data_IF_893736594481
#
_entry.id   IF_893736594481
#
_cell.length_a   1.000
_cell.length_b   1.000
_cell.length_c   1.000
_cell.angle_alpha   90.00
_cell.angle_beta   90.00
_cell.angle_gamma   90.00
#
_symmetry.space_group_name_H-M   'P 1'
#
loop_
_entity.id
_entity.type
_entity.pdbx_description
1 polymer ?
#
# COMPACT_ATOMS: atom_id res chain seq x y z
N UNK A 1 -58.22 -3.47 89.92
CA UNK A 1 -56.99 -3.32 88.85
C UNK A 1 -56.98 -4.68 88.38
N UNK A 2 -57.49 -4.81 86.77
CA UNK A 2 -56.59 -4.56 85.61
C UNK A 2 -55.46 -4.81 85.65
N UNK A 3 -55.04 -5.75 84.12
CA UNK A 3 -55.91 -5.91 82.72
C UNK A 3 -55.32 -6.50 81.93
N UNK A 4 -55.95 -7.11 80.98
CA UNK A 4 -55.36 -7.70 79.36
C UNK A 4 -53.69 -8.45 79.83
N UNK A 5 -53.67 -9.32 78.66
CA UNK A 5 -54.10 -10.28 77.41
C UNK A 5 -53.61 -11.68 76.95
N UNK A 6 -53.02 -12.15 76.01
CA UNK A 6 -53.76 -12.43 74.79
C UNK A 6 -54.01 -13.56 74.52
N UNK A 7 -54.32 -14.30 72.68
CA UNK A 7 -54.57 -15.56 72.29
C UNK A 7 -54.87 -16.69 72.53
N UNK A 8 -54.71 -17.31 71.75
CA UNK A 8 -55.17 -18.06 70.67
C UNK A 8 -55.56 -18.87 70.16
N UNK A 9 -56.20 -19.33 68.84
CA UNK A 9 -56.55 -20.62 67.80
C UNK A 9 -58.37 -20.75 68.70
N UNK A 10 -59.13 -21.18 67.48
CA UNK A 10 -60.38 -22.74 67.45
C UNK A 10 -61.21 -21.46 66.35
N UNK A 11 -61.18 -22.30 65.09
CA UNK A 11 -62.03 -23.30 64.49
C UNK A 11 -63.14 -23.68 65.17
N UNK A 12 -64.36 -23.37 64.31
CA UNK A 12 -65.19 -23.89 64.11
C UNK A 12 -66.01 -23.49 62.91
N UNK A 13 -66.82 -24.07 61.81
CA UNK A 13 -67.31 -23.83 60.55
C UNK A 13 -69.06 -23.66 60.50
N UNK A 14 -69.69 -22.76 60.59
CA UNK A 14 -70.87 -22.72 60.21
C UNK A 14 -71.51 -23.16 59.18
N UNK A 15 -72.32 -23.93 58.79
CA UNK A 15 -72.34 -24.26 57.38
C UNK A 15 -74.05 -23.98 57.09
N UNK A 16 -74.01 -23.27 55.62
CA UNK A 16 -75.69 -22.99 55.22
C UNK A 16 -75.30 -22.96 53.68
N UNK A 17 -76.02 -22.95 53.15
CA UNK A 17 -76.72 -23.02 51.13
C UNK A 17 -75.11 -23.48 50.34
N UNK A 18 -75.40 -24.69 49.64
CA UNK A 18 -76.27 -25.11 48.99
C UNK A 18 -76.43 -23.96 47.62
N UNK A 19 -75.49 -24.04 46.63
CA UNK A 19 -76.04 -24.43 45.04
C UNK A 19 -74.85 -25.37 44.44
N UNK A 20 -75.27 -26.45 43.41
CA UNK A 20 -74.34 -26.95 42.67
C UNK A 20 -74.21 -26.52 41.37
N UNK A 21 -73.21 -25.10 41.53
CA UNK A 21 -73.06 -24.75 39.95
C UNK A 21 -72.17 -25.77 38.72
N UNK A 22 -72.75 -25.90 37.82
CA UNK A 22 -71.84 -26.46 36.62
C UNK A 22 -70.71 -26.43 35.85
N UNK A 23 -69.90 -27.56 36.06
CA UNK A 23 -68.29 -26.79 35.30
C UNK A 23 -68.68 -26.34 34.08
N UNK A 24 -67.85 -25.02 33.42
CA UNK A 24 -67.78 -24.19 31.92
C UNK A 24 -66.90 -24.58 30.86
N UNK A 25 -67.04 -26.45 30.67
CA UNK A 25 -66.77 -26.78 29.55
C UNK A 25 -66.45 -25.75 28.14
N UNK A 26 -65.80 -25.02 28.13
CA UNK A 26 -65.77 -23.57 27.57
C UNK A 26 -63.99 -22.79 26.47
N UNK A 27 -63.32 -24.28 26.28
CA UNK A 27 -62.04 -23.55 25.66
C UNK A 27 -62.34 -22.59 24.12
N UNK A 28 -62.62 -21.89 24.16
CA UNK A 28 -62.81 -21.16 23.12
C UNK A 28 -61.79 -20.80 21.70
N UNK A 29 -61.88 -22.07 21.15
CA UNK A 29 -60.75 -21.88 19.61
C UNK A 29 -60.82 -20.64 18.96
N UNK A 30 -60.44 -19.96 19.22
CA UNK A 30 -60.24 -18.45 18.27
C UNK A 30 -59.66 -18.66 16.93
N UNK A 31 -60.80 -19.93 16.14
CA UNK A 31 -60.14 -19.73 14.33
C UNK A 31 -59.90 -18.81 13.91
N UNK A 32 -58.59 -18.58 13.90
CA UNK A 32 -57.93 -17.11 12.90
C UNK A 32 -58.25 -17.63 11.66
N UNK A 33 -59.76 -17.52 11.03
CA UNK A 33 -60.04 -17.23 9.61
C UNK A 33 -59.24 -16.18 9.26
N UNK A 34 -57.65 -15.76 9.15
CA UNK A 34 -57.06 -15.16 8.38
C UNK A 34 -57.75 -14.89 7.16
N UNK A 35 -58.46 -14.06 6.37
CA UNK A 35 -59.10 -14.32 4.60
C UNK A 35 -57.97 -14.66 3.90
N UNK A 36 -58.26 -15.36 3.37
CA UNK A 36 -56.88 -15.41 1.60
C UNK A 36 -56.43 -14.13 1.33
N UNK A 37 -57.50 -13.39 0.93
CA UNK A 37 -57.11 -11.67 0.39
C UNK A 37 -56.36 -11.37 1.49
N UNK A 38 -55.85 -11.03 2.93
CA UNK A 38 -54.92 -10.75 4.01
C UNK A 38 -54.07 -11.04 3.79
N UNK A 39 -53.86 -12.95 3.49
CA UNK A 39 -52.36 -13.86 3.19
C UNK A 39 -51.87 -13.29 1.98
N UNK A 40 -52.84 -12.78 0.82
CA UNK A 40 -51.97 -12.10 -0.28
C UNK A 40 -51.53 -10.50 -0.12
N UNK A 41 -52.18 -9.80 0.59
CA UNK A 41 -51.86 -8.47 1.02
C UNK A 41 -50.65 -8.50 1.97
N UNK A 42 -50.19 -9.64 3.18
CA UNK A 42 -48.99 -9.78 3.94
C UNK A 42 -47.83 -10.13 2.78
N UNK A 43 -48.68 -11.08 2.43
CA UNK A 43 -47.55 -11.96 0.84
C UNK A 43 -46.89 -10.81 -0.23
N UNK A 44 -47.82 -9.85 -0.69
CA UNK A 44 -47.20 -8.49 -1.31
C UNK A 44 -46.74 -7.63 -0.80
N UNK A 45 -46.94 -7.06 0.74
CA UNK A 45 -46.57 -6.22 0.92
C UNK A 45 -44.77 -6.75 1.58
N UNK A 46 -44.69 -8.08 1.89
CA UNK A 46 -43.30 -8.98 1.98
C UNK A 46 -42.33 -8.32 0.75
N UNK A 47 -43.12 -8.68 -0.68
CA UNK A 47 -42.08 -8.67 -1.83
C UNK A 47 -41.93 -7.77 -2.08
N UNK A 48 -42.85 -6.20 -1.35
CA UNK A 48 -42.68 -4.49 -2.28
C UNK A 48 -41.38 -4.47 -0.96
N UNK A 49 -41.75 -5.05 0.40
CA UNK A 49 -40.26 -4.63 0.78
C UNK A 49 -39.12 -5.28 0.47
N UNK A 50 -39.00 -6.43 0.32
CA UNK A 50 -38.14 -7.43 -0.15
C UNK A 50 -37.52 -6.67 -1.48
N UNK A 51 -38.33 -6.19 -2.15
CA UNK A 51 -37.80 -5.29 -3.55
C UNK A 51 -37.07 -4.01 -3.03
N UNK A 52 -37.63 -3.23 -2.52
CA UNK A 52 -37.36 -1.62 -2.06
C UNK A 52 -36.00 -1.84 -1.31
N UNK A 53 -35.72 -3.44 -0.39
CA UNK A 53 -34.28 -3.50 0.16
C UNK A 53 -33.58 -3.65 -0.75
N UNK A 54 -34.10 -4.89 -1.45
CA UNK A 54 -32.73 -5.05 -2.93
C UNK A 54 -32.41 -3.56 -4.40
N UNK A 55 -33.59 -2.44 -4.20
CA UNK A 55 -33.21 -1.18 -4.83
C UNK A 55 -32.61 -0.22 -3.99
N UNK A 56 -32.64 -0.42 -2.58
CA UNK A 56 -31.73 0.09 -1.84
C UNK A 56 -30.54 -0.36 -1.81
N UNK A 57 -30.34 -1.55 -1.19
CA UNK A 57 -28.75 -2.48 -1.21
C UNK A 57 -27.81 -2.09 -2.50
N UNK A 58 -28.67 -2.21 -3.99
CA UNK A 58 -28.16 -1.63 -5.09
C UNK A 58 -27.69 -0.01 -5.08
N UNK A 59 -28.74 0.63 -4.83
CA UNK A 59 -28.23 2.07 -4.91
C UNK A 59 -27.11 2.55 -4.07
N UNK A 60 -27.13 1.91 -2.92
CA UNK A 60 -26.12 2.16 -1.72
C UNK A 60 -25.21 1.31 -2.27
N UNK A 61 -24.98 0.37 -3.30
CA UNK A 61 -23.42 -0.45 -3.76
C UNK A 61 -22.85 0.49 -4.82
N UNK A 62 -24.29 0.95 -5.55
CA UNK A 62 -23.90 2.18 -6.56
C UNK A 62 -22.66 2.93 -6.04
N UNK A 63 -23.26 3.71 -5.36
CA UNK A 63 -22.90 4.66 -4.17
C UNK A 63 -21.35 4.92 -3.96
N UNK A 64 -21.32 3.67 -3.04
CA UNK A 64 -20.36 3.14 -2.66
C UNK A 64 -19.25 3.27 -3.79
N UNK A 65 -19.21 2.51 -5.06
CA UNK A 65 -18.43 2.32 -6.17
C UNK A 65 -18.01 3.63 -6.53
N UNK A 66 -19.28 4.51 -6.82
CA UNK A 66 -19.15 5.85 -7.31
C UNK A 66 -18.16 6.64 -6.16
N UNK A 67 -18.46 6.45 -4.86
CA UNK A 67 -17.85 7.04 -4.03
C UNK A 67 -15.95 6.51 -3.82
N UNK A 68 -15.99 4.98 -4.54
CA UNK A 68 -14.76 4.50 -4.06
C UNK A 68 -14.12 4.86 -5.55
N UNK A 69 -14.75 5.28 -6.67
CA UNK A 69 -13.73 5.43 -7.81
C UNK A 69 -13.69 7.59 -7.44
N UNK A 70 -14.65 8.16 -6.76
CA UNK A 70 -13.85 9.53 -7.36
C UNK A 70 -13.16 10.30 -5.66
N UNK A 71 -13.47 9.18 -4.48
CA UNK A 71 -12.46 9.14 -3.26
C UNK A 71 -11.39 7.89 -3.85
N UNK A 72 -11.08 7.78 -4.30
CA UNK A 72 -9.93 6.54 -4.49
C UNK A 72 -8.94 7.51 -4.06
N UNK A 73 -8.26 6.80 -2.98
CA UNK A 73 -6.98 7.37 -2.22
C UNK A 73 -6.01 7.10 -3.40
N UNK A 74 -5.13 8.59 -3.26
CA UNK A 74 -4.10 8.34 -4.40
C UNK A 74 -2.92 7.28 -3.64
N UNK A 75 -2.53 6.89 -4.48
CA UNK A 75 -1.67 5.60 -4.05
C UNK A 75 -0.60 5.81 -3.14
N UNK A 76 -0.35 5.09 -1.98
CA UNK A 76 0.09 5.79 -0.92
C UNK A 76 1.49 6.32 -0.75
N UNK A 77 0.67 7.41 -0.26
CA UNK A 77 2.04 8.83 0.18
C UNK A 77 3.67 8.50 -0.15
N UNK A 78 3.69 9.30 -1.50
CA UNK A 78 4.84 9.97 -1.84
C UNK A 78 6.07 8.93 -2.01
N UNK A 79 5.88 7.96 -1.70
CA UNK A 79 6.97 6.85 -1.20
C UNK A 79 7.25 5.77 -2.57
N UNK A 80 6.73 5.79 -4.07
CA UNK A 80 6.19 4.83 -4.70
C UNK A 80 6.26 5.48 -6.21
N UNK A 81 7.03 5.09 -7.60
CA UNK A 81 7.09 5.71 -8.79
C UNK A 81 6.13 4.37 -9.80
N UNK A 82 5.46 3.23 -9.24
CA UNK A 82 5.05 2.82 -10.53
C UNK A 82 5.79 1.72 -11.36
N UNK A 83 5.77 1.94 -11.96
CA UNK A 83 6.24 0.24 -12.82
C UNK A 83 7.35 0.81 -14.44
N UNK A 84 6.82 2.13 -14.96
CA UNK A 84 7.39 2.80 -16.07
C UNK A 84 7.98 4.35 -15.93
N UNK A 85 8.46 5.04 -16.55
CA UNK A 85 8.63 6.17 -16.75
C UNK A 85 7.54 6.86 -16.73
N UNK A 86 6.64 6.66 -17.27
CA UNK A 86 4.94 7.20 -17.75
C UNK A 86 4.64 7.57 -16.30
N UNK A 87 4.55 6.33 -15.64
CA UNK A 87 4.15 6.24 -13.78
C UNK A 87 4.82 7.15 -13.25
N UNK A 88 6.41 6.96 -13.25
CA UNK A 88 7.09 7.65 -12.64
C UNK A 88 7.00 9.31 -12.54
N UNK A 89 6.83 10.03 -13.63
CA UNK A 89 6.34 11.11 -14.26
C UNK A 89 4.87 11.71 -13.54
N UNK A 90 4.39 10.79 -13.80
CA UNK A 90 2.85 10.85 -13.37
C UNK A 90 2.94 11.26 -11.74
N UNK A 91 3.64 10.25 -11.02
CA UNK A 91 3.41 10.45 -9.84
C UNK A 91 4.19 11.55 -9.33
N UNK A 92 5.17 12.14 -9.73
CA UNK A 92 6.13 13.03 -9.41
C UNK A 92 7.22 12.94 -9.08
N UNK A 93 8.05 11.87 -9.78
CA UNK A 93 9.02 10.96 -8.70
C UNK A 93 10.15 12.01 -10.20
N UNK A 94 11.19 12.09 -9.24
CA UNK A 94 12.34 12.39 -9.93
C UNK A 94 13.27 11.68 -10.44
N UNK A 95 13.78 11.75 -11.70
CA UNK A 95 15.18 10.46 -12.05
C UNK A 95 15.97 10.91 -11.81
N UNK A 96 17.22 9.89 -11.16
CA UNK A 96 18.44 10.23 -10.51
C UNK A 96 19.81 9.67 -11.80
N UNK A 97 20.26 10.52 -12.11
CA UNK A 97 21.29 9.94 -13.29
C UNK A 97 22.22 8.60 -12.55
N UNK A 98 22.88 9.49 -11.29
CA UNK A 98 24.02 8.77 -10.53
C UNK A 98 23.88 7.52 -9.93
N UNK A 99 22.37 7.03 -10.00
CA UNK A 99 21.67 5.42 -9.72
C UNK A 99 21.15 4.83 -10.21
N UNK A 100 20.88 5.84 -11.71
CA UNK A 100 19.63 4.55 -12.75
C UNK A 100 18.53 4.16 -12.54
N UNK A 101 17.86 5.17 -11.41
CA UNK A 101 16.54 4.98 -11.29
C UNK A 101 15.55 6.49 -10.64
N UNK A 102 14.28 5.75 -10.78
CA UNK A 102 13.68 6.86 -10.70
C UNK A 102 13.41 6.68 -9.31
N UNK A 103 13.16 7.84 -8.52
CA UNK A 103 12.90 8.48 -6.66
C UNK A 103 12.13 9.20 -6.57
N UNK A 104 11.33 8.72 -5.90
CA UNK A 104 9.95 9.52 -4.81
C UNK A 104 10.21 10.88 -4.38
N UNK A 105 9.41 11.78 -4.69
CA UNK A 105 9.76 12.93 -3.22
C UNK A 105 9.73 12.78 -2.07
N UNK A 106 9.07 12.01 -1.57
CA UNK A 106 9.60 11.82 0.01
C UNK A 106 11.10 11.42 0.60
N UNK A 107 11.49 10.65 -0.57
CA UNK A 107 12.95 10.53 -0.67
C UNK A 107 14.23 11.51 -1.32
N UNK A 108 13.50 11.85 -2.10
CA UNK A 108 14.40 12.88 -2.87
C UNK A 108 14.78 14.17 -2.50
N UNK A 109 16.01 13.74 -2.62
CA UNK A 109 17.28 15.36 -2.37
C UNK A 109 18.49 15.70 -3.25
N UNK A 110 18.47 16.74 -3.73
CA UNK A 110 18.68 16.98 -4.84
C UNK A 110 20.44 17.34 -4.94
N UNK A 111 20.78 17.50 -3.34
CA UNK A 111 22.29 18.08 -2.81
C UNK A 111 23.00 16.73 -3.17
N UNK A 112 22.54 15.51 -3.45
CA UNK A 112 23.23 14.54 -3.74
C UNK A 112 23.92 14.37 -4.67
N UNK A 113 23.28 14.88 -5.87
CA UNK A 113 23.72 15.18 -7.34
C UNK A 113 24.61 16.40 -7.29
N UNK A 114 25.10 17.48 -6.64
CA UNK A 114 26.12 18.69 -7.35
C UNK A 114 27.02 17.83 -7.25
N UNK A 115 27.78 18.05 -8.29
CA UNK A 115 29.37 17.40 -8.29
C UNK A 115 29.72 16.77 -9.15
N UNK A 116 28.40 15.98 -10.20
CA UNK A 116 28.53 14.58 -10.83
C UNK A 116 27.38 15.15 -12.34
N UNK A 117 28.28 14.66 -13.18
CA UNK A 117 27.48 14.72 -14.56
C UNK A 117 27.63 13.65 -15.51
N UNK A 118 27.22 12.69 -15.17
CA UNK A 118 27.68 11.22 -16.07
C UNK A 118 27.60 11.65 -17.65
N UNK A 119 26.89 12.08 -18.09
CA UNK A 119 26.53 12.40 -19.52
C UNK A 119 27.30 13.34 -20.21
N UNK A 120 28.15 14.30 -19.51
CA UNK A 120 29.31 15.07 -19.76
C UNK A 120 30.49 14.14 -18.94
N UNK A 121 30.68 13.37 -18.14
CA UNK A 121 31.80 12.55 -17.47
C UNK A 121 32.17 11.34 -18.07
N UNK A 122 30.92 10.72 -19.39
CA UNK A 122 31.11 9.33 -19.83
C UNK A 122 30.04 9.74 -20.95
N UNK A 123 31.36 8.86 -22.15
CA UNK A 123 30.37 8.24 -23.41
C UNK A 123 29.55 7.10 -22.86
N UNK A 124 28.08 7.14 -23.59
CA UNK A 124 27.14 5.60 -23.58
C UNK A 124 26.21 5.11 -25.02
N UNK A 125 25.95 4.73 -25.16
CA UNK A 125 26.27 3.10 -26.11
C UNK A 125 25.26 2.68 -26.12
N UNK A 126 24.28 2.25 -27.34
CA UNK A 126 23.44 1.14 -27.55
C UNK A 126 23.67 -0.33 -27.19
N UNK A 127 24.76 -0.71 -27.49
CA UNK A 127 25.92 -2.07 -27.76
C UNK A 127 26.50 -2.33 -26.73
N UNK A 128 26.96 -3.66 -26.46
CA UNK A 128 27.90 -4.23 -25.15
C UNK A 128 29.43 -4.27 -25.85
N UNK A 129 29.95 -3.97 -26.90
CA UNK A 129 31.08 -3.69 -27.32
C UNK A 129 31.78 -2.04 -27.62
N UNK A 130 30.88 -1.06 -26.94
CA UNK A 130 30.86 0.25 -27.18
C UNK A 130 31.08 0.54 -28.36
N UNK A 131 30.71 0.36 -29.71
CA UNK A 131 30.77 1.02 -30.54
C UNK A 131 29.57 1.68 -31.68
N UNK A 132 28.59 1.57 -31.17
CA UNK A 132 27.51 2.47 -31.32
C UNK A 132 26.95 3.53 -29.71
N UNK A 133 27.59 4.58 -30.46
CA UNK A 133 27.21 5.65 -29.45
C UNK A 133 25.69 5.82 -29.79
N UNK A 134 24.82 6.35 -28.27
CA UNK A 134 23.55 6.81 -28.54
C UNK A 134 23.60 8.15 -29.45
N UNK A 135 22.22 8.11 -30.52
CA UNK A 135 22.37 9.47 -31.20
C UNK A 135 21.69 10.54 -30.11
N UNK A 136 21.38 11.56 -30.82
CA UNK A 136 20.97 12.60 -29.78
C UNK A 136 19.16 12.25 -29.53
N UNK A 137 18.40 11.86 -29.85
CA UNK A 137 17.05 11.23 -29.16
C UNK A 137 17.05 9.80 -28.04
N UNK A 138 18.46 9.53 -28.62
CA UNK A 138 18.50 8.15 -27.21
C UNK A 138 19.06 9.18 -26.15
N UNK A 139 19.85 9.99 -26.48
CA UNK A 139 20.37 10.65 -25.26
C UNK A 139 19.57 11.55 -24.54
N UNK A 140 18.99 12.14 -25.32
CA UNK A 140 17.27 12.60 -25.08
C UNK A 140 16.76 12.01 -23.58
N UNK A 141 16.59 11.09 -24.10
CA UNK A 141 15.45 9.79 -23.41
C UNK A 141 16.28 9.41 -21.80
N UNK A 142 17.76 9.14 -22.32
CA UNK A 142 18.62 9.06 -21.26
C UNK A 142 18.44 9.96 -20.33
N UNK A 143 18.97 10.73 -20.79
CA UNK A 143 18.79 11.98 -19.90
C UNK A 143 17.42 12.41 -19.16
N UNK A 144 16.18 12.07 -19.65
CA UNK A 144 15.28 11.69 -19.24
C UNK A 144 14.57 10.71 -18.09
N UNK A 145 15.10 9.62 -18.22
CA UNK A 145 14.65 8.41 -17.60
C UNK A 145 13.83 7.46 -18.38
N UNK A 146 13.39 7.52 -20.03
CA UNK A 146 13.00 6.76 -20.54
C UNK A 146 13.32 5.39 -21.65
N UNK A 147 14.68 5.40 -20.81
CA UNK A 147 15.03 3.86 -21.43
C UNK A 147 14.78 2.51 -20.66
N UNK A 148 15.33 1.50 -21.50
CA UNK A 148 14.97 -0.08 -20.28
C UNK A 148 16.38 -0.01 -20.62
N UNK A 149 17.44 -0.27 -21.07
CA UNK A 149 19.15 -0.10 -20.55
C UNK A 149 19.55 0.39 -21.81
N UNK A 150 21.32 0.61 -21.07
CA UNK A 150 22.33 1.34 -22.08
C UNK A 150 23.51 1.34 -21.57
N UNK A 151 24.61 1.32 -22.16
CA UNK A 151 25.69 0.76 -22.00
C UNK A 151 26.60 1.85 -21.81
N UNK A 152 27.96 1.77 -20.84
CA UNK A 152 29.08 2.79 -20.72
C UNK A 152 30.17 1.84 -20.46
N UNK A 153 31.18 2.84 -19.78
CA UNK A 153 32.31 2.52 -19.17
C UNK A 153 32.62 1.90 -18.14
N UNK A 154 33.24 1.14 -17.43
CA UNK A 154 33.47 0.95 -16.04
C UNK A 154 33.34 1.82 -14.92
N UNK A 155 33.89 2.99 -15.58
CA UNK A 155 34.28 4.10 -14.57
C UNK A 155 32.81 4.64 -14.40
N UNK A 156 31.25 4.44 -14.83
CA UNK A 156 30.13 4.35 -13.92
C UNK A 156 30.27 3.72 -12.43
N UNK A 157 30.63 2.30 -12.82
CA UNK A 157 30.33 1.22 -11.99
C UNK A 157 31.10 2.11 -10.52
N UNK A 158 32.49 2.44 -10.49
CA UNK A 158 33.51 3.18 -9.57
C UNK A 158 32.52 4.45 -8.95
N UNK A 159 32.14 5.19 -9.61
CA UNK A 159 31.48 6.28 -9.37
C UNK A 159 29.89 6.03 -8.78
N UNK A 160 29.39 5.30 -9.14
CA UNK A 160 28.23 4.83 -8.65
C UNK A 160 28.23 4.48 -7.04
N UNK A 161 29.54 3.80 -7.05
CA UNK A 161 29.34 3.10 -5.63
C UNK A 161 29.70 4.55 -4.65
N UNK A 162 30.88 4.98 -5.25
CA UNK A 162 31.38 6.10 -4.27
C UNK A 162 30.45 7.12 -4.06
N UNK A 163 28.99 7.27 -4.93
CA UNK A 163 28.03 8.17 -4.84
C UNK A 163 26.92 7.49 -4.16
N UNK A 164 26.87 6.58 -4.14
CA UNK A 164 25.93 6.05 -2.76
C UNK A 164 26.31 5.89 -1.76
N UNK A 165 27.52 5.61 -1.37
CA UNK A 165 28.00 6.11 -0.06
C UNK A 165 28.36 7.48 0.18
N UNK A 166 28.46 8.50 -0.54
CA UNK A 166 28.21 10.16 -0.27
C UNK A 166 26.94 10.45 -0.17
N UNK A 167 26.10 10.05 -0.53
CA UNK A 167 24.48 10.42 -0.53
C UNK A 167 23.61 9.59 0.46
N UNK A 168 24.19 8.02 1.16
CA UNK A 168 23.51 8.40 2.49
C UNK A 168 24.44 8.19 3.58
N UNK A 169 25.87 8.69 3.50
CA UNK A 169 26.55 9.95 4.50
C UNK A 169 25.67 11.00 4.72
N UNK A 170 25.44 11.88 3.68
CA UNK A 170 24.22 12.69 3.61
C UNK A 170 23.27 13.03 4.14
N UNK A 171 22.52 11.82 4.04
CA UNK A 171 21.03 11.57 4.14
C UNK A 171 21.30 11.27 5.69
N UNK A 172 22.21 10.93 6.35
CA UNK A 172 22.31 10.34 7.65
C UNK A 172 22.98 11.86 8.35
N UNK A 173 23.61 12.56 7.89
CA UNK A 173 23.70 13.70 8.61
C UNK A 173 22.86 14.81 8.59
N UNK A 174 21.91 14.55 7.42
CA UNK A 174 21.05 15.51 7.14
C UNK A 174 19.67 15.50 8.75
N UNK A 175 19.69 13.96 8.86
CA UNK A 175 18.92 13.20 9.32
C UNK A 175 17.64 13.07 8.62
N UNK A 176 17.44 12.75 7.36
CA UNK A 176 16.54 12.55 6.50
C UNK A 176 15.69 11.12 7.15
N UNK A 177 14.38 11.34 7.13
CA UNK A 177 13.39 10.04 7.74
C UNK A 177 13.40 8.86 6.78
N UNK A 178 13.43 9.16 5.78
CA UNK A 178 13.76 8.31 4.62
C UNK A 178 14.80 8.49 3.60
N UNK A 179 15.05 7.55 2.71
CA UNK A 179 16.19 7.50 1.22
C UNK A 179 15.72 6.33 0.76
N UNK A 180 16.16 6.44 -0.33
CA UNK A 180 15.45 5.35 -1.83
C UNK A 180 16.15 3.91 -1.67
N UNK A 181 15.63 3.13 -1.71
CA UNK A 181 16.02 1.71 -1.42
C UNK A 181 17.13 1.08 -2.02
N UNK A 182 18.13 2.00 -3.07
CA UNK A 182 19.06 1.62 -3.03
C UNK A 182 20.54 1.92 -3.01
N UNK A 183 20.52 3.09 -2.36
CA UNK A 183 21.44 3.67 -1.66
C UNK A 183 21.38 2.60 -0.17
N UNK A 184 20.18 2.38 0.54
CA UNK A 184 19.84 1.95 1.43
C UNK A 184 20.38 0.23 1.23
N UNK A 185 20.45 -0.07 0.49
CA UNK A 185 20.62 -1.66 0.31
C UNK A 185 21.71 -2.36 0.62
N UNK A 186 22.26 -3.09 1.95
CA UNK A 186 22.99 -3.62 2.59
C UNK A 186 23.71 -4.24 1.71
N UNK A 187 23.44 -5.40 0.96
CA UNK A 187 24.24 -6.36 -0.27
C UNK A 187 24.62 -5.22 -0.92
N UNK A 188 23.98 -4.21 -1.88
CA UNK A 188 24.55 -3.64 -2.78
C UNK A 188 25.66 -2.64 -1.99
N UNK A 189 25.59 -2.30 -0.80
CA UNK A 189 26.73 -1.49 0.10
C UNK A 189 27.58 -2.37 0.23
N UNK A 190 27.62 -3.71 0.64
CA UNK A 190 29.02 -4.75 0.79
C UNK A 190 29.20 -5.12 -0.48
N UNK A 191 28.52 -5.00 -1.65
CA UNK A 191 29.65 -5.32 -2.72
C UNK A 191 30.23 -3.74 -3.42
N UNK A 192 29.59 -2.74 -3.08
CA UNK A 192 30.05 -1.10 -3.20
C UNK A 192 31.41 -1.53 -2.73
N UNK A 193 31.49 -1.81 -1.50
CA UNK A 193 32.41 -1.64 -0.74
C UNK A 193 33.92 -2.88 -1.12
N UNK A 194 32.90 -4.64 -1.43
CA UNK A 194 34.09 -4.89 -1.89
C UNK A 194 34.54 -4.67 -3.19
N UNK A 195 34.40 -3.61 -3.96
CA UNK A 195 35.06 -3.58 -5.17
C UNK A 195 35.47 -2.24 -5.07
N UNK A 196 35.30 -1.44 -4.16
CA UNK A 196 36.02 -0.53 -3.65
C UNK A 196 37.73 -1.03 -3.09
N UNK A 197 37.40 -1.60 -2.01
CA UNK A 197 38.39 -2.58 -1.52
C UNK A 197 40.01 -3.04 -2.56
N UNK A 198 38.79 -3.74 -3.59
CA UNK A 198 39.45 -4.40 -4.55
C UNK A 198 40.25 -3.26 -5.27
N UNK A 199 39.85 -2.19 -5.55
CA UNK A 199 40.34 -1.32 -6.76
C UNK A 199 41.72 -0.56 -5.81
N UNK A 200 41.41 -0.31 -4.64
CA UNK A 200 42.74 0.21 -3.63
C UNK A 200 43.60 -0.75 -3.64
N UNK A 201 43.59 -2.11 -3.62
CA UNK A 201 44.79 -3.20 -2.92
C UNK A 201 45.16 -3.69 -4.87
N UNK A 202 46.75 -3.54 -4.41
CA UNK A 202 47.43 -4.33 -5.66
C UNK A 202 47.02 -5.70 -6.16
N UNK A 203 46.31 -6.84 -5.07
CA UNK A 203 46.21 -7.98 -5.62
C UNK A 203 44.58 -8.08 -6.23
N UNK A 204 44.00 -6.79 -6.16
CA UNK A 204 42.45 -6.92 -6.23
C UNK A 204 42.52 -6.33 -8.06
N UNK A 205 43.54 -5.24 -8.07
CA UNK A 205 44.08 -4.53 -9.45
C UNK A 205 43.77 -4.92 -10.56
N UNK A 206 44.61 -6.63 -10.66
CA UNK A 206 44.61 -7.37 -11.80
C UNK A 206 43.44 -7.99 -12.18
N UNK A 207 42.65 -8.32 -11.05
CA UNK A 207 40.91 -8.89 -11.48
C UNK A 207 40.15 -7.80 -12.12
N UNK A 208 40.43 -6.69 -10.96
CA UNK A 208 39.86 -5.53 -12.22
C UNK A 208 39.87 -5.08 -13.70
N UNK A 209 41.25 -5.47 -13.62
CA UNK A 209 41.39 -4.74 -15.25
C UNK A 209 40.52 -5.43 -15.98
N UNK A 210 40.55 -6.56 -16.05
CA UNK A 210 39.61 -7.54 -16.43
C UNK A 210 38.07 -7.60 -16.75
N UNK A 211 37.46 -7.09 -15.75
CA UNK A 211 36.20 -6.13 -15.70
C UNK A 211 36.09 -4.82 -16.56
N UNK A 212 37.13 -4.22 -16.78
CA UNK A 212 37.49 -2.65 -17.12
C UNK A 212 37.39 -3.04 -18.57
N UNK A 213 37.54 -4.42 -19.52
CA UNK A 213 37.47 -4.51 -20.76
C UNK A 213 35.98 -4.59 -21.32
N UNK A 214 35.01 -4.45 -19.92
CA UNK A 214 33.47 -5.63 -20.76
C UNK A 214 32.95 -3.97 -20.62
N UNK A 215 31.63 -3.53 -21.56
CA UNK A 215 31.01 -2.25 -21.50
C UNK A 215 30.14 -2.43 -20.36
N UNK A 216 29.72 -1.75 -18.96
CA UNK A 216 28.56 -2.03 -17.91
C UNK A 216 27.46 -1.56 -18.78
N UNK A 217 26.72 -2.79 -18.23
CA UNK A 217 25.35 -2.38 -18.39
C UNK A 217 24.11 -1.62 -17.60
N UNK A 218 24.44 -0.48 -17.71
CA UNK A 218 23.23 0.08 -16.87
C UNK A 218 21.80 0.01 -17.32
N UNK A 219 20.90 -0.44 -16.37
CA UNK A 219 19.52 -0.70 -16.50
C UNK A 219 18.71 0.27 -15.92
N UNK A 220 17.87 1.11 -16.29
CA UNK A 220 16.75 1.57 -15.86
C UNK A 220 16.33 0.59 -14.10
N UNK A 221 15.68 1.25 -12.67
CA UNK A 221 15.21 0.84 -11.97
C UNK A 221 14.13 2.12 -11.70
N UNK A 222 12.86 1.32 -10.56
CA UNK A 222 12.12 1.75 -10.01
C UNK A 222 12.48 1.65 -8.37
N UNK A 223 12.62 2.49 -7.83
CA UNK A 223 12.93 2.62 -6.45
C UNK A 223 12.08 3.32 -5.78
N UNK A 224 11.18 2.44 -4.29
CA UNK A 224 10.89 2.83 -3.09
C UNK A 224 11.84 3.39 -2.28
N UNK A 225 10.85 4.37 -1.60
CA UNK A 225 11.52 5.17 0.11
C UNK A 225 11.45 3.79 0.96
N UNK A 226 12.74 3.85 1.67
CA UNK A 226 12.94 3.29 3.00
C UNK A 226 13.25 4.32 4.42
N UNK A 227 13.03 3.86 5.45
CA UNK A 227 12.93 4.63 6.56
C UNK A 227 14.32 4.45 6.70
N UNK A 228 15.49 5.51 7.19
CA UNK A 228 16.45 5.23 7.67
C UNK A 228 16.75 5.60 9.28
N UNK A 229 15.74 5.18 10.20
CA UNK A 229 15.80 5.30 11.57
C UNK A 229 14.26 4.89 12.20
#
# INVERSE_FOLDING_TARGET
>A
MANKKDEESQEARDPLLSEKSTEPTGITKISSRISTKAKYAVGFGAVVTLLFALILLLYLSHMHQLSTNLFKPEPPDHTFCGKTPADAVKNGCHYEPMISSWVPEACYFIEAQQGYDVYSDLDWFADPFLRQPLNETEMIDLRRGFYSHVYTTWQYHDEHCLYNWRKLAMAVEKRLPLIESKTADEEHSQHCAKVTRNYVRKDGQETIADLKTVALKVTLTMKGCVALF
#
